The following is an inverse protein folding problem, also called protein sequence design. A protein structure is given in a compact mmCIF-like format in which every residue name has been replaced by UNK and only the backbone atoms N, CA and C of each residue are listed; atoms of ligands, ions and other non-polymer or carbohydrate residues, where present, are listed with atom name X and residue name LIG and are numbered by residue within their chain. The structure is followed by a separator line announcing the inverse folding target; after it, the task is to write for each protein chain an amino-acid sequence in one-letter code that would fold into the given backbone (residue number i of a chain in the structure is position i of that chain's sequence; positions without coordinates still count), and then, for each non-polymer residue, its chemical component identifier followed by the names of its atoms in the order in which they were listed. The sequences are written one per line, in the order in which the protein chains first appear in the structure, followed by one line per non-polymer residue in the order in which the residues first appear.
data_IF_712061015882
#
_entry.id   IF_712061015882
#
_cell.length_a   1.000
_cell.length_b   1.000
_cell.length_c   1.000
_cell.angle_alpha   90.00
_cell.angle_beta   90.00
_cell.angle_gamma   90.00
#
_symmetry.space_group_name_H-M   'P 1'
#
loop_
_entity.id
_entity.type
_entity.pdbx_description
1 polymer ?
#
# COMPACT_ATOMS: atom_id res chain seq x y z
N UNK A 1 19.16 -0.37 13.60
CA UNK A 1 20.38 -0.08 12.33
C UNK A 1 20.24 0.35 11.17
N UNK A 2 19.31 -0.62 10.41
CA UNK A 2 18.49 0.32 9.32
C UNK A 2 17.48 1.18 8.78
N UNK A 3 16.66 0.69 10.31
CA UNK A 3 15.51 1.32 10.09
C UNK A 3 15.75 3.16 10.96
N UNK A 4 17.18 3.30 11.70
CA UNK A 4 17.74 4.36 12.12
C UNK A 4 18.05 5.58 11.27
N UNK A 5 18.56 4.71 10.07
CA UNK A 5 19.60 5.81 8.75
C UNK A 5 18.25 5.97 7.80
N UNK A 6 17.43 5.15 7.49
CA UNK A 6 16.58 5.75 6.55
C UNK A 6 15.09 6.10 6.98
N UNK A 7 14.87 6.48 8.08
CA UNK A 7 13.79 6.93 8.43
C UNK A 7 12.46 6.31 8.07
N UNK A 8 11.76 6.61 9.11
CA UNK A 8 10.37 6.61 8.79
C UNK A 8 9.49 6.57 7.15
N UNK A 9 9.79 7.80 7.33
CA UNK A 9 9.56 8.01 5.50
C UNK A 9 10.43 7.81 4.39
N UNK A 10 11.73 7.11 4.19
CA UNK A 10 12.62 6.09 3.52
C UNK A 10 11.76 5.25 3.47
N UNK A 11 11.53 4.56 4.53
CA UNK A 11 10.46 2.95 4.65
C UNK A 11 9.65 3.08 3.86
N UNK A 12 8.32 4.26 4.17
CA UNK A 12 7.55 3.80 3.66
C UNK A 12 7.80 4.05 1.81
N UNK A 13 8.93 4.97 1.25
CA UNK A 13 8.60 5.64 -0.04
C UNK A 13 8.91 4.47 -0.84
N UNK A 14 10.38 3.46 -0.30
CA UNK A 14 10.62 2.27 -0.76
C UNK A 14 9.49 1.29 -0.60
N UNK A 15 8.65 1.00 0.58
CA UNK A 15 7.81 -0.22 0.33
C UNK A 15 6.52 0.56 -0.94
N UNK A 16 6.27 1.72 -0.95
CA UNK A 16 5.55 2.34 -1.86
C UNK A 16 6.23 2.18 -3.27
N UNK A 17 7.34 2.03 -3.32
CA UNK A 17 7.92 1.70 -4.86
C UNK A 17 7.80 0.08 -4.93
N UNK A 18 8.04 -0.45 -3.78
CA UNK A 18 8.16 -1.76 -4.32
C UNK A 18 6.89 -2.21 -4.36
N UNK A 19 5.75 -2.20 -4.17
CA UNK A 19 4.60 -2.61 -4.16
C UNK A 19 4.07 -1.61 -5.56
N UNK A 20 4.11 -0.51 -5.28
CA UNK A 20 3.87 -0.25 -7.35
C UNK A 20 4.53 -1.00 -8.32
N UNK A 21 5.61 -1.54 -8.00
CA UNK A 21 6.33 -1.71 -8.98
C UNK A 21 5.88 -3.45 -9.35
N UNK A 22 5.67 -3.82 -7.89
CA UNK A 22 4.85 -5.83 -7.94
C UNK A 22 3.71 -5.52 -8.54
N UNK A 23 2.36 -4.48 -8.61
CA UNK A 23 1.15 -3.94 -8.89
C UNK A 23 1.75 -4.19 -10.65
N UNK A 24 2.29 -3.69 -11.09
CA UNK A 24 2.54 -3.58 -12.74
C UNK A 24 2.91 -4.65 -13.23
N UNK A 25 4.22 -5.65 -12.54
CA UNK A 25 4.30 -7.19 -12.94
C UNK A 25 3.53 -7.83 -12.68
N UNK A 26 2.52 -7.87 -11.35
CA UNK A 26 1.41 -8.65 -11.42
C UNK A 26 0.63 -8.75 -12.69
N UNK A 27 0.29 -7.71 -13.11
CA UNK A 27 -0.97 -7.10 -14.12
C UNK A 27 -0.46 -7.40 -15.58
N UNK A 28 1.52 -7.60 -15.71
CA UNK A 28 1.49 -8.42 -17.09
C UNK A 28 2.07 -9.89 -16.42
N UNK A 29 1.62 -10.73 -15.52
CA UNK A 29 2.34 -11.71 -15.35
C UNK A 29 1.71 -13.12 -16.48
N UNK A 30 2.14 -14.07 -17.01
CA UNK A 30 1.56 -14.86 -17.69
C UNK A 30 1.65 -16.42 -17.32
N UNK A 31 1.98 -16.08 -16.51
CA UNK A 31 2.01 -17.83 -15.73
C UNK A 31 1.56 -17.32 -13.87
N UNK A 32 1.68 -18.29 -13.39
CA UNK A 32 0.80 -18.58 -11.92
C UNK A 32 2.18 -18.71 -10.95
N UNK A 33 3.32 -18.93 -11.26
CA UNK A 33 4.37 -18.79 -10.67
C UNK A 33 4.72 -17.09 -10.79
N UNK A 34 4.98 -16.74 -11.68
CA UNK A 34 4.92 -15.00 -11.91
C UNK A 34 4.19 -14.36 -10.91
N UNK A 35 3.23 -14.70 -11.63
CA UNK A 35 1.67 -13.93 -9.98
C UNK A 35 2.17 -14.24 -8.71
N UNK A 36 2.47 -15.29 -8.17
CA UNK A 36 3.11 -15.65 -6.60
C UNK A 36 3.92 -14.95 -6.69
N UNK A 37 5.24 -14.43 -7.45
CA UNK A 37 6.06 -13.98 -7.14
C UNK A 37 6.47 -12.65 -6.86
N UNK A 38 5.35 -12.07 -7.63
CA UNK A 38 4.88 -10.46 -7.47
C UNK A 38 3.63 -10.56 -6.38
N UNK A 39 2.70 -11.48 -6.42
CA UNK A 39 2.43 -11.78 -4.59
C UNK A 39 2.89 -10.94 -3.90
N UNK A 40 4.16 -11.85 -3.44
CA UNK A 40 5.32 -11.86 -2.27
C UNK A 40 5.69 -10.37 -2.30
N UNK A 41 6.52 -10.17 -3.40
CA UNK A 41 6.73 -8.73 -3.59
C UNK A 41 5.87 -7.84 -3.10
N UNK A 42 4.84 -7.76 -3.18
CA UNK A 42 3.34 -6.97 -2.67
C UNK A 42 3.82 -7.32 -0.92
N UNK A 43 3.79 -8.44 -0.64
CA UNK A 43 4.14 -8.39 1.09
C UNK A 43 5.27 -8.01 1.25
N UNK A 44 6.26 -7.83 0.79
CA UNK A 44 6.96 -6.94 1.67
C UNK A 44 6.92 -5.81 1.07
N UNK A 45 6.75 -5.25 0.18
CA UNK A 45 6.20 -3.31 0.42
C UNK A 45 4.73 -2.66 1.05
N UNK A 46 4.08 -4.31 1.26
CA UNK A 46 3.25 -3.81 2.50
C UNK A 46 3.33 -3.62 4.20
N UNK A 47 4.27 -4.81 4.15
CA UNK A 47 5.95 -5.10 5.53
C UNK A 47 6.28 -3.65 5.69
N UNK A 48 6.72 -3.32 4.76
CA UNK A 48 7.75 -1.55 5.16
C UNK A 48 6.19 -0.59 5.33
N UNK A 49 4.92 -0.29 4.52
CA UNK A 49 4.34 0.47 4.45
C UNK A 49 3.39 0.29 5.53
N UNK A 50 2.63 -0.61 6.27
CA UNK A 50 2.14 -0.66 7.62
C UNK A 50 2.50 0.32 8.66
N UNK A 51 3.54 -0.28 9.34
CA UNK A 51 4.35 0.00 10.58
C UNK A 51 4.55 1.62 10.35
N UNK A 52 5.14 2.03 8.99
CA UNK A 52 5.77 3.51 8.99
C UNK A 52 4.82 4.41 8.26
N UNK A 53 3.15 3.88 8.07
CA UNK A 53 2.19 5.00 7.97
C UNK A 53 1.80 4.78 9.17
N UNK A 54 1.43 3.93 10.42
CA UNK A 54 1.09 4.34 11.76
C UNK A 54 2.25 5.21 12.91
N UNK A 55 3.68 4.57 12.79
CA UNK A 55 4.99 5.55 12.89
C UNK A 55 4.66 7.12 12.71
N UNK A 56 4.39 7.14 11.54
CA UNK A 56 4.25 8.57 10.85
C UNK A 56 3.00 9.61 11.88
N UNK A 57 2.01 8.66 11.53
CA UNK A 57 0.80 9.15 11.99
C UNK A 57 0.99 9.52 13.37
N UNK A 58 1.54 8.83 14.73
CA UNK A 58 1.85 8.90 16.36
C UNK A 58 2.97 10.06 16.25
N UNK A 59 3.66 10.24 15.06
CA UNK A 59 4.13 11.70 14.92
C UNK A 59 4.01 12.49 15.30
N UNK A 60 3.29 12.56 14.34
CA UNK A 60 2.47 13.98 13.80
C UNK A 60 1.59 15.02 14.80
N UNK A 61 0.81 13.77 15.08
CA UNK A 61 -0.56 14.04 15.59
C UNK A 61 -0.50 14.07 17.50
N UNK A 62 -0.43 15.32 18.18
CA UNK A 62 -0.34 15.41 19.30
C UNK A 62 -0.94 14.47 20.18
N UNK A 63 -0.68 13.98 21.83
CA UNK A 63 -0.69 13.07 22.25
C UNK A 63 -2.45 12.72 22.14
N UNK A 64 -3.22 14.18 22.78
CA UNK A 64 -4.69 13.65 22.90
C UNK A 64 -5.37 13.78 21.22
N UNK A 65 -4.84 14.13 20.17
CA UNK A 65 -5.55 13.48 19.52
C UNK A 65 -4.84 12.19 18.53
N UNK A 66 -4.10 11.27 18.91
CA UNK A 66 -3.56 10.39 18.48
C UNK A 66 -4.59 9.12 18.28
N UNK A 67 -5.31 9.28 19.63
CA UNK A 67 -6.68 8.00 19.68
C UNK A 67 -7.50 8.17 18.26
N UNK A 68 -7.79 9.69 18.08
CA UNK A 68 -9.05 9.78 17.05
C UNK A 68 -8.13 9.61 15.59
N UNK A 69 -6.76 10.06 15.30
CA UNK A 69 -6.32 9.46 14.54
C UNK A 69 -6.01 8.02 13.89
N UNK A 70 -5.73 7.49 15.10
CA UNK A 70 -5.80 6.09 14.78
C UNK A 70 -6.78 5.18 14.55
N UNK A 71 -8.00 5.48 15.37
CA UNK A 71 -9.11 5.09 14.83
C UNK A 71 -9.62 5.31 13.65
N UNK A 72 -9.17 6.51 12.67
CA UNK A 72 -9.89 6.82 11.85
C UNK A 72 -8.95 5.78 10.77
N UNK A 73 -7.47 5.74 11.26
CA UNK A 73 -6.72 4.98 10.12
C UNK A 73 -6.89 3.47 9.63
N UNK A 74 -7.47 3.14 11.43
CA UNK A 74 -7.80 1.81 11.56
C UNK A 74 -9.29 1.62 10.62
N UNK A 75 -10.21 2.47 10.78
CA UNK A 75 -11.65 2.82 10.44
C UNK A 75 -11.41 2.64 8.77
N UNK A 76 -10.59 3.39 7.93
CA UNK A 76 -10.55 3.84 6.55
C UNK A 76 -9.64 2.16 6.18
N UNK A 77 -8.86 1.37 7.33
CA UNK A 77 -7.90 -0.02 6.76
C UNK A 77 -9.17 -1.09 6.96
N UNK A 78 -10.29 -0.96 7.36
CA UNK A 78 -11.06 -2.05 7.86
C UNK A 78 -11.91 -2.41 6.48
N UNK A 79 -12.69 -0.25 6.25
CA UNK A 79 -13.60 -0.13 5.33
C UNK A 79 -13.04 -0.56 3.74
N UNK A 80 -11.59 -0.15 3.38
CA UNK A 80 -10.94 -0.72 2.45
C UNK A 80 -10.90 -2.56 2.54
N UNK A 81 -10.62 -3.32 3.79
CA UNK A 81 -10.71 -4.20 3.99
C UNK A 81 -12.03 -5.17 3.54
N UNK A 82 -13.31 -4.11 3.51
CA UNK A 82 -14.82 -5.10 3.02
C UNK A 82 -15.02 -4.37 1.65
N UNK A 83 -14.34 -3.30 1.34
CA UNK A 83 -14.55 -2.80 -0.18
C UNK A 83 -14.65 -3.50 -1.24
N UNK A 84 -12.36 -3.82 -0.52
CA UNK A 84 -12.03 -4.64 -1.66
C UNK A 84 -12.30 -5.42 -2.44
N UNK A 85 -12.72 -7.39 -1.67
CA UNK A 85 -13.04 -7.84 -2.35
C UNK A 85 -14.55 -7.97 -3.60
N UNK A 86 -15.30 -6.70 -3.25
CA UNK A 86 -16.36 -6.25 -4.03
C UNK A 86 -16.15 -5.74 -5.13
N UNK A 87 -15.43 -4.44 -4.80
CA UNK A 87 -14.47 -4.19 -6.02
C UNK A 87 -14.44 -4.88 -6.87
N UNK A 88 -13.20 -5.85 -6.22
CA UNK A 88 -11.96 -6.58 -7.19
C UNK A 88 -12.72 -7.66 -7.75
N UNK A 89 -14.84 -8.08 -6.79
CA UNK A 89 -15.48 -9.00 -8.10
C UNK A 89 -15.86 -7.98 -9.37
N UNK A 90 -16.26 -6.80 -9.12
CA UNK A 90 -16.53 -6.09 -9.91
C UNK A 90 -15.80 -6.19 -10.99
N UNK A 91 -14.59 -5.67 -10.94
CA UNK A 91 -13.56 -5.48 -11.98
C UNK A 91 -13.31 -6.95 -12.54
N UNK A 92 -13.05 -7.84 -12.09
CA UNK A 92 -12.62 -9.57 -12.35
C UNK A 92 -14.22 -9.70 -13.41
N UNK A 93 -15.22 -9.17 -13.30
CA UNK A 93 -16.41 -9.68 -14.14
C UNK A 93 -16.59 -8.11 -15.87
N UNK A 94 -15.90 -7.32 -15.38
CA UNK A 94 -15.66 -6.94 -16.53
C UNK A 94 -14.82 -6.10 -17.69
N UNK A 95 -13.41 -6.93 -16.55
CA UNK A 95 -12.28 -6.49 -16.93
C UNK A 95 -11.31 -7.77 -17.12
N UNK A 96 -9.89 -7.73 -17.79
CA UNK A 96 -9.12 -8.37 -17.20
C UNK A 96 -8.47 -8.48 -15.59
N UNK A 97 -8.10 -9.65 -15.47
CA UNK A 97 -7.68 -10.16 -14.09
C UNK A 97 -6.75 -8.59 -13.42
N UNK A 98 -5.71 -8.26 -14.55
CA UNK A 98 -4.71 -7.58 -14.35
C UNK A 98 -4.81 -5.81 -13.86
N UNK A 99 -6.34 -6.06 -14.37
CA UNK A 99 -7.30 -4.48 -13.51
C UNK A 99 -7.23 -4.30 -12.64
N UNK A 100 -7.49 -5.29 -11.47
CA UNK A 100 -7.48 -5.36 -10.27
C UNK A 100 -6.22 -4.71 -9.62
N UNK A 101 -4.83 -5.06 -10.49
CA UNK A 101 -3.79 -5.25 -9.28
C UNK A 101 -3.37 -3.02 -9.90
N UNK A 102 -3.97 -3.24 -11.10
CA UNK A 102 -3.62 -1.69 -11.96
C UNK A 102 -4.35 -0.59 -11.08
N UNK A 103 -5.98 -0.86 -10.19
CA UNK A 103 -6.57 -0.32 -9.50
C UNK A 103 -5.97 0.46 -8.79
N UNK A 104 -4.65 -0.10 -7.98
CA UNK A 104 -3.96 0.41 -6.51
C UNK A 104 -2.73 1.34 -7.19
N UNK A 105 -1.96 1.55 -8.85
CA UNK A 105 -1.08 2.16 -9.42
C UNK A 105 -1.90 3.85 -9.07
N UNK A 106 -2.89 4.29 -9.70
CA UNK A 106 -2.79 5.56 -9.26
C UNK A 106 -2.53 6.09 -7.54
N UNK A 107 -3.42 5.61 -6.52
CA UNK A 107 -3.38 6.32 -5.37
C UNK A 107 -1.77 5.49 -5.03
N UNK A 108 -1.01 4.71 -5.45
CA UNK A 108 0.47 4.14 -5.27
C UNK A 108 1.42 5.84 -5.51
N UNK A 109 0.88 6.17 -6.94
CA UNK A 109 1.27 7.21 -7.16
C UNK A 109 1.20 8.87 -6.53
N UNK A 110 -0.39 8.91 -6.26
CA UNK A 110 -0.38 10.07 -5.50
C UNK A 110 0.00 9.87 -4.07
N UNK A 111 0.74 8.82 -3.54
CA UNK A 111 1.13 8.69 -2.13
C UNK A 111 2.83 8.66 -2.03
N UNK A 112 3.31 8.39 -3.29
CA UNK A 112 4.18 8.62 -3.54
C UNK A 112 4.56 10.18 -3.71
N UNK A 113 4.02 10.98 -4.72
CA UNK A 113 4.22 12.22 -4.88
C UNK A 113 4.01 13.13 -3.71
N UNK A 114 2.68 12.85 -3.17
CA UNK A 114 2.49 13.42 -1.42
C UNK A 114 4.00 12.81 -1.31
N UNK A 115 4.36 12.24 -0.73
CA UNK A 115 5.68 12.21 0.35
C UNK A 115 6.65 12.49 0.07
N UNK A 116 7.07 12.36 -1.73
CA UNK A 116 8.23 13.28 -2.12
C UNK A 116 7.77 15.22 -1.55
N UNK A 117 6.49 15.72 -1.51
CA UNK A 117 6.78 17.13 -1.37
C UNK A 117 6.94 17.38 -0.25
N UNK A 118 6.37 16.80 0.58
CA UNK A 118 6.20 17.54 2.15
C UNK A 118 7.15 16.37 3.21
#
# INVERSE_FOLDING_TARGET
ALGDRFGRKGALQIGLLVFLGACIGASLATSMNQLIAYRALMGVGAALIMPSTLSILVNVFPPDERTKAIAIWAGVTGAAGAIGPVASGWILGHYSYGAVFLVNVPFLLLALVAGGII
#
